data_IF_970962013587
#
_entry.id   IF_970962013587
#
_cell.length_a   1.000
_cell.length_b   1.000
_cell.length_c   1.000
_cell.angle_alpha   90.00
_cell.angle_beta   90.00
_cell.angle_gamma   90.00
#
_symmetry.space_group_name_H-M   'P 1'
#
loop_
_entity.id
_entity.type
_entity.pdbx_description
1 polymer ?
#
# COMPACT_ATOMS: atom_id res chain seq x y z
N UNK A 1 -4.58 0.57 18.96
CA UNK A 1 -6.07 -0.24 18.23
C UNK A 1 -7.10 0.54 19.30
N UNK A 2 -8.52 0.23 19.58
CA UNK A 2 -9.65 0.98 20.00
C UNK A 2 -9.69 0.97 21.33
N UNK A 3 -10.18 2.30 21.76
CA UNK A 3 -10.47 2.23 23.26
C UNK A 3 -11.62 1.37 24.14
N UNK A 4 -11.70 0.05 24.24
CA UNK A 4 -13.03 -0.08 25.01
C UNK A 4 -13.10 0.02 26.11
N UNK A 5 -12.31 0.84 27.17
CA UNK A 5 -12.20 0.64 28.17
C UNK A 5 -11.24 0.11 29.06
N UNK A 6 -11.43 0.01 30.61
CA UNK A 6 -9.74 -0.72 31.03
C UNK A 6 -10.21 -2.19 31.11
N UNK A 7 -11.80 -2.67 31.60
CA UNK A 7 -11.85 -4.30 32.12
C UNK A 7 -12.10 -4.47 30.24
N UNK A 8 -12.63 -4.06 29.08
CA UNK A 8 -12.64 -4.70 28.19
C UNK A 8 -11.09 -4.58 27.53
N UNK A 9 -10.21 -3.44 27.58
CA UNK A 9 -9.09 -4.07 26.96
C UNK A 9 -8.45 -4.90 27.73
N UNK A 10 -8.69 -5.49 28.81
CA UNK A 10 -7.71 -6.26 29.11
C UNK A 10 -8.24 -7.69 28.78
N UNK A 11 -9.61 -7.83 28.66
CA UNK A 11 -10.15 -8.88 28.03
C UNK A 11 -9.53 -9.23 26.76
N UNK A 12 -9.31 -7.69 26.05
CA UNK A 12 -9.25 -8.13 24.67
C UNK A 12 -8.02 -8.40 24.25
N UNK A 13 -7.30 -7.18 24.60
CA UNK A 13 -5.76 -6.73 24.50
C UNK A 13 -4.49 -6.79 25.55
N UNK A 14 -5.06 -8.07 26.57
CA UNK A 14 -4.40 -8.13 27.73
C UNK A 14 -3.75 -6.96 28.28
N UNK A 15 -4.15 -5.75 28.28
CA UNK A 15 -3.61 -4.62 28.25
C UNK A 15 -4.94 -3.87 28.82
N UNK A 16 -4.57 -2.45 29.85
CA UNK A 16 -5.38 -2.05 30.27
C UNK A 16 -5.64 -0.72 29.15
N UNK A 17 -4.54 -0.33 28.35
CA UNK A 17 -4.59 0.64 27.45
C UNK A 17 -4.64 -0.36 26.20
N UNK A 18 -5.69 0.46 25.14
CA UNK A 18 -4.71 -0.33 23.63
C UNK A 18 -3.32 0.19 23.32
N UNK A 19 -3.34 -1.22 22.65
CA UNK A 19 -1.77 -1.02 22.13
C UNK A 19 -1.94 -0.16 20.97
N UNK A 20 -0.51 0.33 20.73
CA UNK A 20 -0.28 1.00 19.48
C UNK A 20 0.34 0.63 18.45
N UNK A 21 0.09 0.80 17.03
CA UNK A 21 0.57 0.11 15.91
C UNK A 21 1.78 0.59 15.39
N UNK A 22 2.98 -0.42 15.24
CA UNK A 22 4.27 0.21 15.56
C UNK A 22 4.57 0.20 13.97
N UNK A 23 4.42 1.77 13.67
CA UNK A 23 4.43 1.80 11.87
C UNK A 23 5.88 1.61 11.49
N UNK A 24 6.87 1.72 12.51
CA UNK A 24 8.62 1.41 12.28
C UNK A 24 8.69 -0.15 11.56
N UNK A 25 7.79 -1.04 11.72
CA UNK A 25 7.80 -2.73 11.98
C UNK A 25 7.35 -2.72 10.52
N UNK A 26 6.82 -1.74 10.08
CA UNK A 26 6.21 -1.71 8.29
C UNK A 26 7.74 -2.19 7.42
N UNK A 27 7.50 -3.40 6.94
CA UNK A 27 8.39 -3.56 5.83
C UNK A 27 8.57 -3.90 4.55
N UNK A 28 7.25 -3.41 3.84
CA UNK A 28 6.59 -3.68 2.74
C UNK A 28 7.43 -2.13 1.87
N UNK A 29 7.82 -2.29 0.69
CA UNK A 29 7.72 -0.91 -0.06
C UNK A 29 6.66 -0.27 0.34
N UNK A 30 6.62 1.18 0.27
CA UNK A 30 5.23 1.88 0.48
C UNK A 30 5.50 3.43 -0.30
N UNK A 31 4.56 3.09 -1.69
CA UNK A 31 4.44 4.53 -2.63
C UNK A 31 3.23 5.17 -1.65
N UNK A 32 3.20 6.54 -1.21
CA UNK A 32 2.44 7.36 -0.51
C UNK A 32 1.86 8.63 -1.48
N UNK A 33 0.81 9.02 -1.89
CA UNK A 33 0.24 10.02 -2.67
C UNK A 33 -0.54 10.80 -1.89
N UNK A 34 -0.31 12.02 -1.44
CA UNK A 34 -1.03 13.23 -1.17
C UNK A 34 -1.34 14.41 -1.19
N UNK A 35 -2.39 15.31 -1.16
CA UNK A 35 -2.69 16.27 -1.19
C UNK A 35 -2.75 17.28 -0.49
N UNK A 36 -2.26 18.77 -0.68
CA UNK A 36 -2.34 19.82 0.52
C UNK A 36 -3.25 20.46 0.54
N UNK A 37 -4.23 20.04 0.33
CA UNK A 37 -5.91 20.06 1.01
C UNK A 37 -6.45 19.09 1.85
N UNK A 38 -6.01 18.33 1.51
CA UNK A 38 -6.80 17.05 2.04
C UNK A 38 -7.23 17.29 3.41
N UNK A 39 -8.23 17.44 4.08
CA UNK A 39 -8.70 17.78 5.07
C UNK A 39 -8.74 16.54 6.25
N UNK A 40 -9.18 15.23 5.68
CA UNK A 40 -8.53 13.98 6.70
C UNK A 40 -7.51 13.58 6.60
N UNK A 41 -6.41 13.39 5.55
CA UNK A 41 -5.54 12.77 5.59
C UNK A 41 -4.11 13.75 5.56
N UNK A 42 -3.91 14.91 6.14
CA UNK A 42 -3.79 16.02 6.39
C UNK A 42 -2.33 16.21 6.29
N UNK A 43 -1.58 17.23 5.42
CA UNK A 43 -0.02 17.41 5.36
C UNK A 43 0.29 17.19 6.44
N UNK A 44 0.48 17.60 7.69
CA UNK A 44 1.27 17.37 8.49
C UNK A 44 1.35 15.86 9.62
N UNK A 45 0.01 15.67 9.54
CA UNK A 45 0.15 13.88 9.56
C UNK A 45 0.31 13.04 8.84
N UNK A 46 0.71 13.56 7.44
CA UNK A 46 1.34 12.21 6.28
C UNK A 46 2.76 12.50 6.77
N UNK A 47 3.01 13.71 7.07
CA UNK A 47 4.60 14.00 7.16
C UNK A 47 5.07 13.16 8.32
N UNK A 48 4.28 13.32 9.47
CA UNK A 48 4.20 12.13 10.58
C UNK A 48 4.63 10.89 10.38
N UNK A 49 3.26 10.32 9.00
CA UNK A 49 3.74 8.82 8.37
C UNK A 49 5.21 8.63 7.95
N UNK A 50 5.44 9.17 6.78
CA UNK A 50 6.58 9.33 6.63
C UNK A 50 7.75 9.23 6.99
N UNK A 51 7.77 10.18 8.19
CA UNK A 51 8.87 9.96 8.97
C UNK A 51 8.89 8.41 10.03
N UNK A 52 7.66 8.16 10.20
CA UNK A 52 7.68 6.97 10.87
C UNK A 52 7.73 5.80 10.14
N UNK A 53 7.30 5.30 8.71
CA UNK A 53 7.87 4.29 7.86
C UNK A 53 9.41 4.53 7.53
N UNK A 54 9.81 5.38 7.58
CA UNK A 54 11.68 5.27 7.74
C UNK A 54 11.78 5.20 6.04
N UNK A 55 12.25 3.92 6.10
CA UNK A 55 13.13 3.20 5.36
C UNK A 55 12.33 2.53 4.29
N UNK A 56 10.74 2.53 4.85
CA UNK A 56 9.77 1.58 3.59
C UNK A 56 9.27 2.51 2.60
N UNK A 57 9.30 3.61 2.59
CA UNK A 57 8.99 5.07 1.56
C UNK A 57 9.53 4.83 0.60
N UNK A 58 8.86 4.15 -0.67
CA UNK A 58 10.01 4.24 -1.92
C UNK A 58 9.87 5.51 -2.91
N UNK A 59 8.54 6.27 -2.57
CA UNK A 59 7.71 7.58 -3.13
C UNK A 59 7.44 8.21 -1.96
N UNK A 60 7.09 9.09 -1.95
CA UNK A 60 6.53 10.01 -1.74
C UNK A 60 5.51 11.58 -2.28
N UNK A 61 4.74 10.83 -3.18
CA UNK A 61 4.36 12.54 -4.16
C UNK A 61 2.90 12.98 -3.44
N UNK A 62 3.42 14.19 -3.26
CA UNK A 62 2.50 15.35 -3.47
C UNK A 62 1.69 15.59 -4.14
N UNK A 63 0.66 15.53 -4.36
CA UNK A 63 -0.12 16.01 -5.95
C UNK A 63 -0.33 17.42 -6.29
N UNK A 64 -0.04 17.74 -7.63
CA UNK A 64 0.57 19.72 -7.60
C UNK A 64 -0.73 19.92 -7.78
N UNK A 65 -1.87 19.69 -7.76
CA UNK A 65 -3.11 20.20 -7.61
C UNK A 65 -3.71 20.86 -6.15
N UNK A 66 -3.61 21.73 -6.29
CA UNK A 66 -3.91 22.85 -5.05
C UNK A 66 -5.56 22.65 -4.46
N UNK A 67 -6.36 22.18 -5.41
CA UNK A 67 -7.63 22.11 -5.15
C UNK A 67 -8.04 20.78 -5.06
N UNK A 68 -7.52 19.48 -4.80
CA UNK A 68 -7.34 18.30 -4.74
C UNK A 68 -7.49 18.05 -3.49
N UNK A 69 -8.55 17.04 -2.91
CA UNK A 69 -8.97 16.97 -1.58
C UNK A 69 -9.04 15.45 -1.15
N UNK A 70 -9.67 14.84 -0.04
CA UNK A 70 -9.46 13.22 0.47
C UNK A 70 -10.17 12.60 -0.76
N UNK A 71 -11.27 13.16 -1.15
CA UNK A 71 -12.88 12.47 -1.94
C UNK A 71 -12.31 12.56 -3.63
N UNK A 72 -11.56 13.28 -4.15
CA UNK A 72 -10.68 13.48 -5.26
C UNK A 72 -9.94 11.82 -5.44
N UNK A 73 -9.11 11.47 -4.55
CA UNK A 73 -8.29 10.44 -5.17
C UNK A 73 -9.19 9.02 -6.23
N UNK A 74 -10.60 9.42 -5.32
CA UNK A 74 -11.46 8.44 -5.82
C UNK A 74 -12.13 8.70 -7.00
N UNK A 75 -12.68 9.75 -7.02
CA UNK A 75 -13.88 10.47 -7.20
C UNK A 75 -13.49 11.43 -8.60
N UNK A 76 -12.44 12.09 -8.35
CA UNK A 76 -12.16 12.99 -9.98
C UNK A 76 -11.97 11.97 -10.84
N UNK A 77 -12.70 12.78 -11.71
CA UNK A 77 -12.32 13.09 -13.48
C UNK A 77 -11.06 13.06 -14.04
N UNK A 78 -9.97 13.59 -12.97
CA UNK A 78 -8.64 14.36 -12.71
C UNK A 78 -7.80 13.16 -12.47
N UNK A 79 -8.09 12.50 -11.47
CA UNK A 79 -7.47 11.64 -10.53
C UNK A 79 -6.69 10.66 -11.84
N UNK A 80 -6.83 10.50 -12.86
CA UNK A 80 -6.54 9.50 -13.67
C UNK A 80 -5.08 10.25 -14.71
N UNK A 81 -5.07 10.86 -14.63
CA UNK A 81 -3.67 11.94 -15.23
C UNK A 81 -2.94 12.58 -14.11
N UNK A 82 -3.33 12.67 -13.20
CA UNK A 82 -2.55 13.60 -11.89
C UNK A 82 -2.06 12.15 -10.69
N UNK A 83 -2.53 11.23 -10.21
CA UNK A 83 -2.77 10.41 -10.08
C UNK A 83 -2.14 9.08 -10.12
N UNK A 84 -3.19 8.12 -11.55
CA UNK A 84 -3.08 7.23 -11.42
C UNK A 84 -1.81 6.87 -12.54
N UNK A 85 -1.37 7.49 -13.94
CA UNK A 85 -0.34 7.69 -14.40
C UNK A 85 1.21 7.55 -13.44
N UNK A 86 1.27 8.43 -12.52
CA UNK A 86 2.34 8.24 -11.36
C UNK A 86 2.36 6.70 -10.93
N UNK A 87 1.36 6.47 -10.55
CA UNK A 87 1.09 5.18 -9.66
C UNK A 87 1.47 4.00 -10.55
N UNK A 88 0.64 3.95 -11.81
CA UNK A 88 1.20 2.85 -12.92
C UNK A 88 2.87 2.75 -13.20
N UNK A 89 3.10 4.27 -13.41
CA UNK A 89 4.47 4.22 -13.86
C UNK A 89 5.62 3.74 -12.49
N UNK A 90 5.15 3.67 -10.99
CA UNK A 90 5.70 3.19 -10.10
C UNK A 90 5.34 1.89 -9.97
N UNK A 91 4.29 1.11 -9.91
CA UNK A 91 4.59 -0.29 -10.38
C UNK A 91 5.33 -0.28 -11.09
N UNK A 92 5.04 0.04 -12.17
CA UNK A 92 6.05 -1.03 -13.73
C UNK A 92 7.46 -1.18 -13.82
N UNK A 93 8.47 0.10 -12.48
CA UNK A 93 9.56 -0.30 -11.57
C UNK A 93 9.47 -1.41 -11.36
N UNK A 94 8.85 -2.13 -10.30
CA UNK A 94 8.25 -3.72 -10.35
C UNK A 94 8.17 -4.75 -10.89
N UNK A 95 7.74 -4.67 -12.11
CA UNK A 95 7.06 -5.64 -12.61
C UNK A 95 7.98 -6.39 -13.59
N UNK A 96 9.03 -5.98 -14.05
CA UNK A 96 9.85 -6.16 -14.69
C UNK A 96 11.04 -7.24 -14.37
N UNK A 97 10.85 -7.63 -13.17
CA UNK A 97 11.98 -8.72 -12.82
C UNK A 97 11.45 -9.68 -12.19
N UNK A 98 10.19 -10.39 -12.75
CA UNK A 98 9.00 -11.67 -12.80
C UNK A 98 9.39 -12.73 -13.72
N UNK A 99 9.84 -12.20 -14.90
CA UNK A 99 9.34 -12.97 -15.96
C UNK A 99 10.45 -14.03 -16.76
N UNK A 100 11.27 -13.88 -15.75
CA UNK A 100 12.53 -15.34 -15.73
C UNK A 100 12.18 -16.83 -14.96
N UNK A 101 11.16 -16.58 -14.23
CA UNK A 101 10.82 -17.77 -13.39
C UNK A 101 10.09 -18.65 -13.66
N UNK A 102 8.99 -18.77 -15.32
CA UNK A 102 8.54 -19.64 -15.78
C UNK A 102 8.73 -20.94 -16.21
N UNK A 103 8.97 -22.29 -15.52
CA UNK A 103 8.94 -23.25 -16.43
C UNK A 103 9.60 -24.07 -16.34
N UNK A 104 10.72 -24.70 -15.77
CA UNK A 104 11.05 -25.96 -16.20
C UNK A 104 10.50 -26.96 -15.73
N UNK A 105 9.36 -27.11 -16.43
CA UNK A 105 8.58 -28.69 -16.71
C UNK A 105 9.72 -29.78 -17.05
N UNK A 106 10.05 -30.71 -16.66
CA UNK A 106 10.44 -32.05 -16.77
C UNK A 106 9.64 -32.66 -18.13
N UNK A 107 10.29 -32.78 -19.78
CA UNK A 107 9.58 -33.33 -20.37
C UNK A 107 9.52 -35.15 -20.22
N UNK A 108 7.99 -35.42 -19.92
CA UNK A 108 8.33 -36.80 -19.29
C UNK A 108 6.27 -37.41 -19.10
N UNK A 109 6.21 -37.89 -20.07
CA UNK A 109 5.04 -38.97 -20.07
C UNK A 109 4.55 -39.18 -21.37
N UNK A 110 4.77 -39.55 -22.58
CA UNK A 110 4.19 -40.71 -23.37
C UNK A 110 3.00 -41.25 -22.90
N UNK A 111 1.65 -40.65 -23.19
CA UNK A 111 0.59 -42.37 -23.21
C UNK A 111 0.17 -42.62 -24.62
N UNK A 112 0.46 -43.52 -24.73
CA UNK A 112 0.08 -44.22 -26.11
C UNK A 112 -1.51 -44.67 -25.74
N UNK A 113 -2.41 -43.56 -26.53
CA UNK A 113 -3.12 -44.21 -26.66
C UNK A 113 -3.71 -44.82 -27.96
N UNK A 114 -3.47 -46.40 -27.85
CA UNK A 114 -4.15 -47.33 -28.73
C UNK A 114 -5.32 -47.73 -28.77
N UNK A 115 -6.22 -47.57 -29.07
CA UNK A 115 -7.86 -48.30 -28.88
C UNK A 115 -8.39 -47.78 -30.57
N UNK A 116 -8.57 -48.92 -31.24
CA UNK A 116 -9.34 -48.91 -32.58
C UNK A 116 -9.48 -48.90 -33.73
#
# INVERSE_FOLDING_TARGET
>A
MYDNGKVDNLLIYRTTEPPEYPLERISVPVALFSAVRDKIANPVDVADLVRALDAGVVLNYVLPMRNFHHDDFILSCKAAHVLHDVMIATLANYTSNDADEEENVPDGIHISDNVG
#
